data_IF_672121213966
#
_entry.id   IF_672121213966
#
_cell.length_a   1.000
_cell.length_b   1.000
_cell.length_c   1.000
_cell.angle_alpha   90.00
_cell.angle_beta   90.00
_cell.angle_gamma   90.00
#
_symmetry.space_group_name_H-M   'P 1'
#
loop_
_entity.id
_entity.type
_entity.pdbx_description
1 polymer ?
#
# COMPACT_ATOMS: atom_id res chain seq x y z
N UNK A 1 25.27 -56.54 1.61
CA UNK A 1 25.65 -54.87 1.15
C UNK A 1 24.74 -55.00 0.12
N UNK A 2 23.82 -53.83 0.48
CA UNK A 2 21.80 -53.68 -0.38
C UNK A 2 22.36 -52.31 -0.76
N UNK A 3 22.95 -51.91 -2.34
CA UNK A 3 23.12 -50.05 -2.42
C UNK A 3 21.56 -49.95 -3.23
N UNK A 4 21.49 -49.10 -2.01
CA UNK A 4 19.75 -48.46 -1.84
C UNK A 4 20.32 -47.06 -3.63
N UNK A 5 19.54 -47.31 -4.78
CA UNK A 5 19.64 -46.50 -5.28
C UNK A 5 18.76 -45.51 -4.72
N UNK A 6 18.32 -44.23 -4.59
CA UNK A 6 18.03 -43.10 -4.09
C UNK A 6 17.11 -42.59 -5.22
N UNK A 7 15.62 -42.58 -5.87
CA UNK A 7 15.20 -41.76 -6.69
C UNK A 7 15.70 -39.87 -7.00
N UNK A 8 16.92 -39.79 -7.55
CA UNK A 8 16.52 -38.24 -7.87
C UNK A 8 15.43 -37.49 -7.95
N UNK A 9 15.60 -36.58 -7.45
CA UNK A 9 14.21 -35.58 -7.43
C UNK A 9 13.91 -34.78 -9.21
N UNK A 10 13.02 -35.45 -9.52
CA UNK A 10 12.52 -34.95 -10.75
C UNK A 10 12.59 -33.61 -10.76
N UNK A 11 13.05 -32.63 -11.33
CA UNK A 11 12.59 -31.13 -11.42
C UNK A 11 11.37 -31.11 -12.11
N UNK A 12 10.59 -30.22 -11.02
CA UNK A 12 9.41 -30.47 -11.62
C UNK A 12 9.37 -29.06 -12.52
N UNK A 13 8.79 -29.50 -13.91
CA UNK A 13 8.89 -28.98 -15.31
C UNK A 13 7.76 -27.84 -14.62
N UNK A 14 7.85 -27.04 -14.18
CA UNK A 14 7.66 -25.56 -14.24
C UNK A 14 7.44 -24.46 -15.36
N UNK A 15 6.20 -25.16 -16.56
CA UNK A 15 6.69 -23.94 -17.88
C UNK A 15 5.87 -23.18 -16.88
N UNK A 16 7.32 -21.91 -17.59
CA UNK A 16 7.47 -20.39 -17.06
C UNK A 16 5.80 -19.80 -17.26
N UNK A 17 5.62 -19.16 -15.91
CA UNK A 17 4.35 -18.62 -15.47
C UNK A 17 4.40 -17.16 -16.60
N UNK A 18 3.40 -17.05 -17.13
CA UNK A 18 2.95 -15.70 -18.36
C UNK A 18 2.52 -14.58 -17.06
N UNK A 19 3.11 -13.46 -17.20
CA UNK A 19 2.31 -12.17 -16.47
C UNK A 19 1.65 -11.21 -17.69
N UNK A 20 0.65 -11.06 -17.54
CA UNK A 20 -0.25 -9.50 -17.72
C UNK A 20 -0.82 -8.51 -17.40
N UNK A 21 -0.73 -7.62 -17.70
CA UNK A 21 -0.86 -6.36 -17.09
C UNK A 21 -1.57 -5.15 -17.78
N UNK A 22 -3.05 -4.81 -16.97
CA UNK A 22 -3.62 -3.64 -17.03
C UNK A 22 -3.34 -2.33 -16.57
N UNK A 23 -2.92 -1.61 -17.60
CA UNK A 23 -3.16 -0.32 -16.50
C UNK A 23 -4.41 0.57 -15.90
N UNK A 24 -4.43 1.62 -15.61
CA UNK A 24 -4.75 2.38 -15.25
C UNK A 24 -5.44 3.16 -15.81
N UNK A 25 -6.56 3.99 -15.98
CA UNK A 25 -6.94 5.27 -16.67
C UNK A 25 -6.08 6.12 -17.28
N UNK A 26 -5.89 6.17 -18.33
CA UNK A 26 -4.69 7.28 -19.00
C UNK A 26 -5.33 7.80 -20.22
N UNK A 27 -6.81 8.03 -20.71
CA UNK A 27 -7.64 8.44 -21.92
C UNK A 27 -6.49 8.01 -23.08
N UNK A 28 -6.04 6.29 -23.14
CA UNK A 28 -5.40 6.20 -24.11
C UNK A 28 -5.48 4.69 -24.80
N UNK A 29 -5.50 4.60 -25.90
CA UNK A 29 -6.01 3.05 -26.80
C UNK A 29 -4.42 2.50 -26.71
N UNK A 30 -3.35 2.40 -25.42
CA UNK A 30 -2.14 1.72 -25.62
C UNK A 30 -2.24 0.54 -25.31
N UNK A 31 -0.91 -0.32 -25.59
CA UNK A 31 -0.61 -1.67 -24.26
C UNK A 31 0.28 -1.31 -23.89
N UNK A 32 0.52 -1.17 -22.14
CA UNK A 32 1.58 -1.12 -21.48
C UNK A 32 2.61 -1.18 -21.80
N UNK A 33 3.45 -0.60 -21.23
CA UNK A 33 5.42 -1.09 -21.03
C UNK A 33 5.46 -2.35 -19.41
N UNK A 34 6.35 -2.87 -19.65
CA UNK A 34 6.54 -3.39 -18.26
C UNK A 34 6.97 -2.08 -17.16
N UNK A 35 7.68 -1.12 -17.53
CA UNK A 35 7.92 0.62 -17.21
C UNK A 35 6.45 0.99 -16.56
N UNK A 36 5.86 1.14 -17.55
CA UNK A 36 4.57 1.46 -17.37
C UNK A 36 3.76 1.26 -16.23
N UNK A 37 4.18 -0.26 -15.83
CA UNK A 37 3.18 -1.06 -14.61
C UNK A 37 3.23 -0.48 -13.56
N UNK A 38 3.72 1.34 -13.12
CA UNK A 38 4.04 1.66 -11.94
C UNK A 38 4.89 1.18 -11.55
N UNK A 39 5.94 0.85 -11.65
CA UNK A 39 7.39 -0.31 -11.10
C UNK A 39 6.75 -1.25 -9.91
N UNK A 40 5.45 -1.43 -10.58
CA UNK A 40 4.77 -2.81 -10.03
C UNK A 40 6.05 -3.75 -10.51
N UNK A 41 6.60 -4.25 -11.49
CA UNK A 41 8.09 -5.26 -11.82
C UNK A 41 8.94 -4.87 -10.66
N UNK A 42 8.96 -3.51 -10.36
CA UNK A 42 10.04 -3.51 -9.14
C UNK A 42 10.00 -4.09 -7.53
N UNK A 43 7.97 -4.04 -7.86
CA UNK A 43 7.45 -4.26 -6.48
C UNK A 43 6.82 -5.62 -5.78
N UNK A 44 5.47 -5.77 -6.05
CA UNK A 44 5.14 -7.18 -6.10
C UNK A 44 5.20 -7.99 -6.80
N UNK A 45 5.49 -7.75 -8.42
CA UNK A 45 5.30 -8.63 -9.22
C UNK A 45 7.23 -9.09 -9.87
N UNK A 46 7.74 -8.18 -9.15
CA UNK A 46 9.66 -8.63 -9.55
C UNK A 46 10.11 -10.05 -9.79
N UNK A 47 9.26 -11.08 -9.31
CA UNK A 47 9.43 -12.36 -9.42
C UNK A 47 8.51 -12.95 -10.58
N UNK A 48 8.16 -12.33 -10.99
CA UNK A 48 7.10 -12.54 -12.35
C UNK A 48 7.90 -12.34 -13.55
N UNK A 49 9.21 -11.91 -13.88
CA UNK A 49 9.93 -11.91 -15.07
C UNK A 49 9.22 -10.95 -15.91
N UNK A 50 9.09 -11.23 -17.41
CA UNK A 50 8.39 -10.27 -18.06
C UNK A 50 7.19 -9.99 -17.82
N UNK A 51 6.55 -8.83 -18.10
CA UNK A 51 5.26 -8.45 -17.86
C UNK A 51 4.76 -8.06 -19.34
N UNK A 52 3.83 -8.28 -19.50
CA UNK A 52 3.11 -8.31 -20.98
C UNK A 52 1.80 -7.20 -20.60
N UNK A 53 1.75 -6.28 -21.26
CA UNK A 53 1.10 -5.07 -21.21
C UNK A 53 -0.08 -5.79 -21.84
N UNK A 54 -1.59 -5.44 -21.56
CA UNK A 54 -3.01 -5.59 -22.53
C UNK A 54 -3.09 -4.45 -22.72
N UNK A 55 -3.54 -4.23 -23.69
CA UNK A 55 -4.00 -2.48 -24.22
C UNK A 55 -5.17 -2.66 -24.57
N UNK A 56 -5.92 -1.76 -24.06
CA UNK A 56 -7.18 -1.11 -23.71
C UNK A 56 -7.88 0.28 -24.16
N UNK A 57 -9.01 0.82 -24.38
CA UNK A 57 -9.08 2.21 -24.62
C UNK A 57 -8.92 3.10 -22.94
N UNK A 58 -8.98 2.60 -22.04
CA UNK A 58 -8.66 3.38 -20.33
C UNK A 58 -9.15 4.66 -20.08
N UNK A 59 -10.02 4.73 -21.04
CA UNK A 59 -10.94 6.33 -21.01
C UNK A 59 -11.58 6.55 -19.99
N UNK A 60 -12.82 7.15 -20.02
CA UNK A 60 -13.64 7.41 -18.89
C UNK A 60 -15.36 6.90 -19.08
N UNK A 61 -15.26 5.81 -19.64
CA UNK A 61 -16.68 4.92 -19.75
C UNK A 61 -16.17 3.53 -19.49
N UNK A 62 -16.17 3.78 -18.03
CA UNK A 62 -15.80 2.57 -17.26
C UNK A 62 -16.03 0.91 -17.37
N UNK A 63 -17.77 0.80 -17.79
CA UNK A 63 -18.62 0.04 -17.92
C UNK A 63 -18.17 -0.61 -19.62
N UNK A 64 -18.34 0.15 -20.36
CA UNK A 64 -17.77 -0.51 -22.10
C UNK A 64 -16.34 -0.56 -21.66
N UNK A 65 -14.99 0.54 -21.59
CA UNK A 65 -13.92 -0.36 -21.23
C UNK A 65 -13.77 -1.26 -20.74
N UNK A 66 -14.16 -1.78 -19.80
CA UNK A 66 -14.40 -3.30 -18.86
C UNK A 66 -15.09 -4.32 -20.15
N UNK A 67 -15.36 -4.52 -20.89
CA UNK A 67 -16.36 -4.78 -21.27
C UNK A 67 -15.11 -5.17 -23.00
N UNK A 68 -14.49 -4.20 -23.02
CA UNK A 68 -13.72 -4.17 -24.19
C UNK A 68 -12.01 -4.68 -23.97
N UNK A 69 -11.81 -4.17 -22.48
CA UNK A 69 -10.62 -5.06 -22.06
C UNK A 69 -10.95 -6.93 -21.76
N UNK A 70 -12.02 -7.23 -20.99
CA UNK A 70 -12.27 -8.31 -21.12
C UNK A 70 -12.58 -9.09 -22.12
N UNK A 71 -12.81 -8.82 -23.46
CA UNK A 71 -12.62 -9.10 -24.86
C UNK A 71 -10.89 -9.51 -25.24
N UNK A 72 -10.13 -7.90 -24.90
CA UNK A 72 -8.49 -8.55 -24.90
C UNK A 72 -8.13 -9.10 -24.38
N UNK A 73 -8.34 -9.10 -22.78
CA UNK A 73 -7.71 -10.35 -22.13
C UNK A 73 -8.03 -11.72 -22.39
N UNK A 74 -9.19 -11.95 -23.13
CA UNK A 74 -8.96 -13.40 -23.32
C UNK A 74 -9.02 -13.76 -25.09
N UNK A 75 -8.87 -12.85 -25.61
CA UNK A 75 -8.34 -13.16 -26.93
C UNK A 75 -6.76 -13.34 -26.72
N UNK A 76 -5.48 -12.82 -25.41
CA UNK A 76 -4.23 -12.52 -24.95
C UNK A 76 -4.41 -14.12 -24.46
N UNK A 77 -5.35 -14.59 -23.24
CA UNK A 77 -5.54 -15.86 -22.97
C UNK A 77 -5.58 -17.28 -24.14
N UNK A 78 -6.33 -16.85 -25.15
CA UNK A 78 -6.12 -18.14 -25.98
C UNK A 78 -4.59 -17.90 -26.85
N UNK A 79 -3.85 -17.15 -26.76
CA UNK A 79 -2.33 -17.17 -27.54
C UNK A 79 -1.29 -17.79 -26.04
N UNK A 80 -1.63 -18.08 -25.32
CA UNK A 80 -1.01 -18.54 -23.65
C UNK A 80 -1.04 -20.25 -24.24
N UNK A 81 0.21 -21.10 -24.29
CA UNK A 81 0.56 -22.46 -23.90
C UNK A 81 -0.75 -23.21 -23.15
N UNK A 82 -1.32 -24.20 -23.13
CA UNK A 82 -1.81 -25.11 -22.02
C UNK A 82 -0.89 -25.62 -21.26
N UNK A 83 -1.98 -25.16 -19.79
CA UNK A 83 -0.91 -25.61 -18.52
C UNK A 83 -0.13 -24.31 -18.03
N UNK A 84 0.69 -23.40 -18.93
CA UNK A 84 0.79 -22.34 -17.94
C UNK A 84 0.51 -21.53 -17.38
N UNK A 85 0.99 -21.12 -16.09
CA UNK A 85 0.67 -20.44 -14.88
C UNK A 85 0.62 -19.06 -15.22
N UNK A 86 -1.14 -18.46 -15.52
CA UNK A 86 -0.89 -17.02 -16.04
C UNK A 86 -1.42 -16.09 -14.16
N UNK A 87 -0.80 -15.08 -14.60
CA UNK A 87 -1.16 -13.99 -13.49
C UNK A 87 -1.72 -13.00 -14.38
N UNK A 88 -2.82 -12.39 -14.17
CA UNK A 88 -3.25 -11.28 -14.58
C UNK A 88 -2.85 -10.05 -13.46
N UNK A 89 -2.30 -8.88 -13.63
CA UNK A 89 -2.65 -7.79 -13.06
C UNK A 89 -3.48 -6.73 -13.32
N UNK A 90 -3.79 -5.83 -12.53
CA UNK A 90 -4.85 -4.87 -12.91
C UNK A 90 -4.62 -3.54 -11.55
N UNK A 91 -4.38 -2.63 -12.44
CA UNK A 91 -4.34 -1.33 -11.73
C UNK A 91 -5.76 -0.26 -11.96
N UNK A 92 -6.12 0.21 -10.88
CA UNK A 92 -7.27 1.12 -10.80
C UNK A 92 -8.47 0.69 -11.78
N UNK A 93 -8.81 1.13 -12.99
CA UNK A 93 -9.62 0.37 -13.61
C UNK A 93 -8.90 -0.49 -14.65
N UNK A 94 -7.58 -0.64 -14.80
CA UNK A 94 -6.92 -2.46 -14.92
C UNK A 94 -7.80 -3.58 -14.44
N UNK A 95 -8.38 -2.94 -12.72
CA UNK A 95 -8.89 -3.88 -11.72
C UNK A 95 -10.19 -4.20 -11.94
N UNK A 96 -10.75 -2.96 -12.18
CA UNK A 96 -12.40 -3.25 -12.84
C UNK A 96 -12.40 -4.28 -14.35
N UNK A 97 -11.65 -3.88 -14.94
CA UNK A 97 -11.98 -5.07 -16.31
C UNK A 97 -11.58 -6.41 -15.48
N UNK A 98 -10.46 -6.84 -14.63
CA UNK A 98 -10.40 -8.00 -14.30
C UNK A 98 -11.34 -8.50 -13.62
N UNK A 99 -12.03 -7.35 -12.80
CA UNK A 99 -13.18 -8.28 -12.30
C UNK A 99 -14.29 -8.64 -13.08
N UNK A 100 -14.46 -7.67 -14.59
CA UNK A 100 -14.88 -8.23 -15.40
C UNK A 100 -14.61 -9.64 -16.01
N UNK A 101 -13.72 -9.99 -16.37
CA UNK A 101 -12.91 -10.84 -16.69
C UNK A 101 -13.36 -12.23 -15.98
N UNK A 102 -13.02 -11.90 -14.48
CA UNK A 102 -13.16 -13.03 -13.23
C UNK A 102 -14.80 -13.75 -13.67
N UNK A 103 -15.59 -12.22 -13.48
CA UNK A 103 -17.08 -12.58 -13.82
C UNK A 103 -17.56 -13.56 -15.03
N UNK A 104 -16.79 -13.14 -16.03
CA UNK A 104 -17.21 -13.74 -17.68
C UNK A 104 -16.27 -15.42 -17.39
N UNK A 105 -15.31 -15.54 -17.20
CA UNK A 105 -14.75 -16.89 -16.83
C UNK A 105 -15.46 -17.79 -15.76
N UNK A 106 -15.84 -16.77 -14.63
CA UNK A 106 -17.13 -17.53 -13.45
C UNK A 106 -18.33 -18.03 -14.39
N UNK A 107 -18.28 -17.55 -15.46
CA UNK A 107 -20.17 -17.59 -15.84
C UNK A 107 -19.91 -18.59 -16.88
N UNK A 108 -18.79 -18.34 -17.87
CA UNK A 108 -18.53 -19.71 -18.17
C UNK A 108 -18.25 -21.31 -17.86
N UNK A 109 -17.57 -21.05 -16.72
CA UNK A 109 -17.22 -22.13 -15.73
C UNK A 109 -18.78 -22.84 -15.63
N UNK A 110 -19.41 -22.31 -14.98
CA UNK A 110 -20.98 -22.57 -14.80
C UNK A 110 -22.02 -23.46 -15.35
N UNK A 111 -21.57 -23.43 -16.92
CA UNK A 111 -22.16 -23.66 -18.54
C UNK A 111 -20.97 -24.67 -18.57
N UNK A 112 -20.30 -25.34 -18.55
CA UNK A 112 -19.57 -26.90 -18.29
C UNK A 112 -18.15 -26.60 -19.36
N UNK A 113 -17.74 -25.13 -19.23
CA UNK A 113 -16.39 -24.68 -20.00
C UNK A 113 -15.14 -25.06 -19.31
N UNK A 114 -15.90 -25.73 -18.07
CA UNK A 114 -14.38 -26.40 -17.34
C UNK A 114 -13.29 -25.05 -17.17
N UNK A 115 -12.89 -25.18 -15.46
CA UNK A 115 -12.39 -24.10 -14.92
C UNK A 115 -10.49 -24.03 -15.33
N UNK A 116 -9.86 -22.72 -15.69
CA UNK A 116 -8.89 -22.72 -15.72
C UNK A 116 -7.98 -22.72 -14.47
N UNK A 117 -7.38 -24.09 -13.97
CA UNK A 117 -6.67 -24.05 -13.02
C UNK A 117 -5.83 -23.43 -12.77
N UNK A 118 -4.90 -22.70 -14.01
CA UNK A 118 -3.89 -22.17 -13.99
C UNK A 118 -3.60 -20.35 -13.79
N UNK A 119 -4.94 -19.82 -13.62
CA UNK A 119 -5.11 -18.75 -13.76
C UNK A 119 -5.52 -18.06 -12.31
N UNK A 120 -4.62 -16.75 -11.82
CA UNK A 120 -5.03 -15.88 -11.11
C UNK A 120 -4.59 -14.20 -11.46
N UNK A 121 -5.64 -13.63 -10.69
CA UNK A 121 -5.61 -12.53 -10.41
C UNK A 121 -5.13 -11.41 -9.34
N UNK A 122 -4.54 -10.13 -9.59
CA UNK A 122 -3.77 -9.25 -8.91
C UNK A 122 -4.48 -8.23 -9.03
N UNK A 123 -4.88 -7.89 -8.21
CA UNK A 123 -5.47 -6.45 -8.29
C UNK A 123 -4.82 -5.26 -7.20
N UNK A 124 -4.33 -3.46 -7.98
CA UNK A 124 -3.47 -2.89 -7.32
C UNK A 124 -5.02 -1.57 -7.31
N UNK A 125 -5.17 -0.93 -6.26
CA UNK A 125 -5.90 0.13 -5.59
C UNK A 125 -7.14 -0.04 -6.68
N UNK A 126 -8.04 -1.56 -6.67
CA UNK A 126 -9.00 -1.90 -7.23
C UNK A 126 -10.52 -1.19 -6.80
N UNK A 127 -10.92 0.16 -7.46
CA UNK A 127 -12.07 0.83 -6.50
C UNK A 127 -13.47 -0.28 -6.19
N UNK A 128 -13.66 -1.67 -6.95
CA UNK A 128 -14.48 -2.09 -6.93
C UNK A 128 -14.15 -2.82 -5.82
N UNK A 129 -13.32 -3.41 -5.20
CA UNK A 129 -12.79 -3.80 -3.90
C UNK A 129 -14.02 -4.00 -2.89
N UNK A 130 -14.20 -5.35 -2.41
CA UNK A 130 -15.53 -5.30 -1.27
C UNK A 130 -14.97 -4.81 0.25
N UNK A 131 -13.79 -4.09 0.43
CA UNK A 131 -13.62 -3.67 1.90
C UNK A 131 -13.80 -2.50 1.80
N UNK A 132 -12.72 -1.79 0.95
CA UNK A 132 -13.00 -0.20 0.81
C UNK A 132 -13.15 0.12 -0.79
N UNK A 133 -13.33 -0.16 -1.81
CA UNK A 133 -13.65 0.13 -3.14
C UNK A 133 -14.51 1.16 -2.74
N UNK A 134 -14.24 2.52 -3.44
CA UNK A 134 -14.92 3.43 -3.57
C UNK A 134 -16.50 3.03 -3.97
N UNK A 135 -16.54 2.49 -5.47
CA UNK A 135 -18.26 2.34 -6.06
C UNK A 135 -18.70 1.12 -4.90
N UNK A 136 -18.33 -0.05 -4.26
CA UNK A 136 -18.92 -0.64 -3.34
C UNK A 136 -19.16 0.23 -2.18
N UNK A 137 -18.50 1.36 -1.29
CA UNK A 137 -18.98 2.15 -0.68
C UNK A 137 -20.53 3.09 -0.82
N UNK A 138 -20.03 3.57 -2.12
CA UNK A 138 -20.68 4.66 -3.26
C UNK A 138 -21.61 3.88 -4.16
N UNK A 139 -22.68 3.42 -4.08
CA UNK A 139 -23.99 3.11 -4.92
C UNK A 139 -23.89 4.05 -6.24
N UNK A 140 -24.39 5.14 -5.90
CA UNK A 140 -24.56 6.52 -6.68
C UNK A 140 -23.36 6.02 -8.05
N UNK A 141 -22.03 5.85 -7.76
CA UNK A 141 -20.80 5.49 -8.41
C UNK A 141 -20.92 4.21 -9.08
N UNK A 142 -22.09 3.49 -8.94
CA UNK A 142 -22.22 2.27 -9.39
C UNK A 142 -23.13 2.20 -11.24
N UNK A 143 -23.30 3.46 -11.10
CA UNK A 143 -24.10 4.36 -12.63
C UNK A 143 -22.97 4.13 -13.37
N UNK A 144 -21.80 4.17 -13.04
CA UNK A 144 -20.26 5.07 -14.15
C UNK A 144 -19.77 3.71 -13.90
N UNK A 145 -18.97 2.99 -12.41
CA UNK A 145 -18.48 2.10 -12.88
C UNK A 145 -19.32 0.62 -12.03
N UNK A 146 -19.94 -0.03 -12.83
CA UNK A 146 -20.93 -1.03 -12.08
C UNK A 146 -20.23 -2.46 -11.50
N UNK A 147 -20.75 -2.43 -10.32
CA UNK A 147 -19.80 -3.38 -9.06
C UNK A 147 -20.11 -4.88 -9.95
N UNK A 148 -19.88 -5.54 -10.21
CA UNK A 148 -19.82 -6.93 -10.66
C UNK A 148 -19.76 -8.15 -9.47
N UNK A 149 -20.36 -7.86 -8.63
CA UNK A 149 -19.87 -9.01 -7.25
C UNK A 149 -20.55 -10.32 -7.78
N UNK A 150 -19.62 -11.42 -7.95
CA UNK A 150 -19.70 -12.79 -8.08
C UNK A 150 -18.72 -13.24 -7.36
N UNK A 151 -19.30 -14.55 -6.38
CA UNK A 151 -18.55 -15.78 -6.13
C UNK A 151 -17.46 -16.27 -7.27
N UNK A 152 -16.31 -16.26 -7.35
CA UNK A 152 -15.35 -17.23 -8.15
C UNK A 152 -14.37 -18.11 -7.62
N UNK A 153 -14.44 -19.23 -8.07
CA UNK A 153 -13.32 -20.02 -7.76
C UNK A 153 -11.85 -19.38 -7.95
N UNK A 154 -11.61 -18.43 -9.03
CA UNK A 154 -10.39 -18.08 -9.20
C UNK A 154 -9.58 -17.18 -7.90
N UNK A 155 -8.31 -17.85 -7.60
CA UNK A 155 -7.54 -16.88 -6.25
C UNK A 155 -7.63 -15.86 -6.69
N UNK A 156 -7.49 -14.53 -5.72
CA UNK A 156 -7.39 -13.25 -5.84
C UNK A 156 -6.73 -12.92 -4.95
N UNK A 157 -5.96 -11.47 -5.56
CA UNK A 157 -4.58 -10.82 -4.29
C UNK A 157 -4.88 -9.54 -4.67
N UNK A 158 -5.49 -8.76 -3.92
CA UNK A 158 -5.92 -7.59 -3.58
C UNK A 158 -4.95 -6.54 -2.96
N UNK A 159 -4.49 -6.01 -3.72
CA UNK A 159 -3.19 -4.91 -2.58
C UNK A 159 -3.78 -3.56 -2.82
N UNK A 160 -3.98 -2.98 -1.71
CA UNK A 160 -4.64 -1.58 -1.43
C UNK A 160 -3.63 -0.54 -0.47
N UNK A 161 -3.21 0.20 -0.45
CA UNK A 161 -2.73 1.30 0.03
C UNK A 161 -3.58 2.44 0.66
N UNK A 162 -3.41 2.47 2.15
CA UNK A 162 -3.59 3.20 3.51
C UNK A 162 -4.78 4.02 2.91
N UNK A 163 -5.86 4.78 3.15
CA UNK A 163 -6.17 5.89 2.19
C UNK A 163 -6.13 5.87 1.17
N UNK A 164 -6.10 5.35 0.07
CA UNK A 164 -6.51 5.44 -1.06
C UNK A 164 -7.81 5.90 -1.20
N UNK A 165 -8.06 6.80 -2.24
CA UNK A 165 -9.50 7.49 -2.38
C UNK A 165 -10.17 6.72 -2.72
N UNK A 166 -9.83 5.67 -4.11
CA UNK A 166 -10.45 4.90 -4.61
C UNK A 166 -10.86 3.84 -4.54
N UNK A 167 -9.64 2.92 -3.84
CA UNK A 167 -9.75 1.83 -3.27
C UNK A 167 -10.08 1.73 -1.25
N UNK A 168 -9.70 2.43 -0.60
CA UNK A 168 -9.47 2.30 0.60
C UNK A 168 -10.60 3.56 1.14
N UNK A 169 -11.58 3.96 0.61
CA UNK A 169 -12.63 4.82 1.09
C UNK A 169 -13.46 4.44 2.46
N UNK A 170 -13.19 5.70 3.53
CA UNK A 170 -13.86 5.09 5.01
C UNK A 170 -15.13 4.39 4.98
N UNK A 171 -15.31 3.55 6.12
CA UNK A 171 -16.87 3.19 6.50
C UNK A 171 -17.63 4.27 7.00
N UNK A 172 -17.06 5.01 7.82
CA UNK A 172 -17.86 6.08 8.20
C UNK A 172 -17.23 7.92 7.65
N UNK A 173 -18.10 8.30 6.19
CA UNK A 173 -17.62 9.22 5.81
C UNK A 173 -17.15 10.64 6.52
N UNK A 174 -16.51 10.47 7.62
CA UNK A 174 -16.11 11.82 8.32
C UNK A 174 -15.73 12.83 7.42
N UNK A 175 -16.04 14.31 7.74
CA UNK A 175 -15.17 15.29 6.93
C UNK A 175 -13.74 15.06 6.85
N UNK A 176 -13.05 14.67 7.85
CA UNK A 176 -11.85 14.47 7.50
C UNK A 176 -11.26 13.30 7.22
N UNK A 177 -11.85 12.45 7.48
CA UNK A 177 -11.71 11.07 6.69
C UNK A 177 -12.05 11.01 5.00
N UNK A 178 -13.31 11.43 4.52
CA UNK A 178 -13.56 12.23 2.96
C UNK A 178 -12.18 12.82 2.59
N UNK A 179 -11.69 13.96 3.10
CA UNK A 179 -10.82 14.85 2.30
C UNK A 179 -9.46 14.36 2.54
N UNK A 180 -8.98 13.60 3.88
CA UNK A 180 -8.22 12.56 3.46
C UNK A 180 -7.53 11.54 2.51
N UNK A 181 -9.12 10.89 2.22
CA UNK A 181 -9.33 9.81 1.32
C UNK A 181 -9.48 10.71 -0.18
N UNK A 182 -9.69 11.93 -0.19
CA UNK A 182 -9.31 12.40 -1.52
C UNK A 182 -8.13 13.02 -1.76
N UNK A 183 -7.45 13.30 -0.86
CA UNK A 183 -5.67 13.62 -0.92
C UNK A 183 -5.19 12.42 -1.30
N UNK A 184 -5.80 11.35 -0.77
CA UNK A 184 -4.92 9.83 -1.39
C UNK A 184 -5.39 9.54 -2.75
N UNK A 185 -6.46 10.21 -3.40
CA UNK A 185 -6.59 10.06 -5.15
C UNK A 185 -5.37 10.40 -6.04
N UNK A 186 -4.99 11.75 -5.41
CA UNK A 186 -3.67 12.21 -6.22
C UNK A 186 -2.54 11.96 -5.56
N UNK A 187 -2.63 11.51 -4.35
CA UNK A 187 -0.87 11.48 -3.89
C UNK A 187 -0.48 9.94 -2.93
N UNK A 188 -1.73 8.83 -2.94
CA UNK A 188 -1.25 7.61 -3.03
C UNK A 188 -1.54 6.41 -4.10
N UNK A 189 -2.94 6.97 -4.83
CA UNK A 189 -3.56 5.99 -5.80
C UNK A 189 -2.51 5.71 -7.05
N UNK A 190 -1.77 7.02 -7.25
CA UNK A 190 -1.04 6.77 -8.21
C UNK A 190 0.54 6.48 -8.00
N UNK A 191 0.52 5.53 -7.04
CA UNK A 191 1.96 5.19 -6.82
C UNK A 191 2.06 4.29 -5.82
N UNK A 192 2.22 2.61 -6.80
CA UNK A 192 1.91 1.00 -6.38
C UNK A 192 3.02 0.68 -6.78
N UNK A 193 4.08 0.45 -6.88
CA UNK A 193 5.24 0.00 -7.24
C UNK A 193 5.97 -0.32 -5.75
N UNK A 194 7.16 0.01 -5.66
CA UNK A 194 7.38 -0.37 -3.96
C UNK A 194 7.07 -0.19 -2.62
N UNK A 195 6.25 0.99 -3.03
CA UNK A 195 5.29 1.52 -2.03
C UNK A 195 4.22 0.79 -1.49
N UNK A 196 3.35 -0.10 -2.65
CA UNK A 196 2.65 -1.28 -1.94
C UNK A 196 3.21 -2.45 -1.87
N UNK A 197 3.97 -2.56 -1.70
CA UNK A 197 4.62 -3.86 -0.97
C UNK A 197 4.13 -4.55 -0.17
N UNK A 198 3.24 -5.77 0.30
CA UNK A 198 2.84 -6.14 1.12
C UNK A 198 4.07 -7.38 2.37
N UNK A 199 5.01 -6.61 2.35
CA UNK A 199 6.20 -7.05 2.92
C UNK A 199 6.70 -5.82 4.10
N UNK A 200 6.04 -4.49 3.32
CA UNK A 200 5.92 -3.73 4.64
C UNK A 200 5.38 -3.54 5.41
N UNK A 201 6.15 -3.42 6.75
CA UNK A 201 6.03 -3.41 8.57
C UNK A 201 4.30 -2.90 8.64
N UNK A 202 3.18 -3.45 8.99
CA UNK A 202 2.21 -3.04 9.39
C UNK A 202 1.17 -3.19 8.56
N UNK A 203 1.63 -3.68 7.64
CA UNK A 203 0.77 -4.38 6.02
C UNK A 203 -0.87 -4.93 6.67
N UNK A 204 -1.85 -5.16 7.13
CA UNK A 204 -2.69 -6.08 7.18
C UNK A 204 -3.06 -6.79 6.38
N UNK A 205 -3.50 -8.45 6.71
CA UNK A 205 -3.28 -9.26 5.62
C UNK A 205 -4.69 -10.01 5.89
N UNK A 206 -5.45 -9.59 5.35
CA UNK A 206 -7.15 -10.72 5.58
C UNK A 206 -7.41 -11.63 4.49
N UNK A 207 -7.31 -12.99 4.71
CA UNK A 207 -7.94 -13.88 3.81
C UNK A 207 -9.64 -14.25 3.65
N UNK A 208 -10.26 -14.46 2.50
CA UNK A 208 -11.72 -14.74 2.54
C UNK A 208 -11.96 -16.16 1.49
N UNK A 209 -12.39 -16.90 1.75
CA UNK A 209 -12.62 -17.88 0.78
C UNK A 209 -14.38 -17.21 0.55
N UNK A 210 -14.86 -17.35 -0.90
CA UNK A 210 -16.35 -17.26 -1.03
C UNK A 210 -16.91 -18.50 -1.30
N UNK A 211 -17.87 -18.14 -1.63
CA UNK A 211 -19.08 -19.38 -1.95
C UNK A 211 -18.77 -20.43 -2.73
N UNK A 212 -18.16 -20.15 -4.38
CA UNK A 212 -17.70 -20.53 -5.37
C UNK A 212 -16.00 -21.58 -4.74
N UNK A 213 -15.65 -21.68 -3.41
CA UNK A 213 -14.56 -22.40 -3.12
C UNK A 213 -13.16 -21.27 -3.51
N UNK A 214 -13.29 -19.98 -3.82
CA UNK A 214 -12.18 -19.15 -4.07
C UNK A 214 -12.01 -18.13 -3.45
N UNK A 215 -10.24 -18.11 -3.26
CA UNK A 215 -9.52 -17.30 -2.30
C UNK A 215 -8.89 -16.64 -2.66
N UNK A 216 -10.15 -14.97 -1.64
CA UNK A 216 -8.99 -13.72 -1.71
C UNK A 216 -8.00 -13.05 -0.89
N UNK A 217 -7.01 -12.55 -0.96
CA UNK A 217 -6.10 -12.11 0.16
C UNK A 217 -6.22 -10.81 -0.55
N UNK A 218 -6.57 -10.30 0.67
CA UNK A 218 -6.41 -8.52 0.74
C UNK A 218 -5.62 -8.23 1.90
N UNK A 219 -4.60 -7.26 1.11
CA UNK A 219 -3.69 -6.60 1.73
C UNK A 219 -3.96 -5.01 1.85
N UNK A 220 -4.16 -4.46 2.91
CA UNK A 220 -3.64 -3.06 2.90
C UNK A 220 -2.25 -2.25 3.43
N UNK A 221 -1.56 -2.17 2.29
CA UNK A 221 -0.27 -1.50 2.89
C UNK A 221 -0.41 -0.24 3.40
N UNK A 222 0.39 0.00 4.49
CA UNK A 222 0.53 1.45 5.71
C UNK A 222 1.12 2.52 4.84
N UNK A 223 0.21 4.11 4.72
CA UNK A 223 1.48 4.87 4.79
C UNK A 223 1.95 5.63 5.42
N UNK A 224 3.24 6.29 5.05
CA UNK A 224 3.97 6.67 6.23
C UNK A 224 4.02 8.19 7.15
N UNK A 225 2.80 8.40 5.83
CA UNK A 225 2.15 10.20 6.35
C UNK A 225 0.69 10.25 6.09
N UNK A 226 0.11 11.23 6.79
CA UNK A 226 -1.58 11.34 5.86
C UNK A 226 -1.14 11.81 4.67
N UNK A 227 -2.17 11.18 3.98
CA UNK A 227 -2.43 12.36 2.10
C UNK A 227 -2.58 13.60 2.37
N UNK A 228 -3.63 13.56 3.71
CA UNK A 228 -4.33 15.21 3.80
C UNK A 228 -3.05 16.35 3.98
N UNK A 229 -1.93 15.81 4.50
CA UNK A 229 -0.55 16.74 4.65
C UNK A 229 0.29 16.60 4.30
N UNK A 230 -0.41 16.27 2.88
CA UNK A 230 1.07 15.97 1.63
C UNK A 230 1.39 17.29 0.87
N UNK A 231 -0.05 18.12 0.66
CA UNK A 231 0.79 19.38 0.34
C UNK A 231 1.30 20.62 1.16
N UNK A 232 1.24 20.02 2.61
CA UNK A 232 2.45 21.21 3.69
C UNK A 232 3.59 20.71 3.57
N UNK A 233 3.97 19.29 3.37
CA UNK A 233 5.12 18.62 3.13
C UNK A 233 5.66 19.18 2.00
N UNK A 234 5.03 19.43 0.62
CA UNK A 234 5.34 19.90 -0.38
C UNK A 234 5.99 21.54 -0.57
N UNK A 235 5.54 22.08 0.72
CA UNK A 235 6.11 23.29 0.63
C UNK A 235 7.04 23.11 1.97
N UNK A 236 7.49 22.45 2.58
CA UNK A 236 8.64 22.00 2.90
C UNK A 236 8.00 21.95 4.52
N UNK A 237 6.78 21.74 4.94
CA UNK A 237 6.52 22.10 6.32
C UNK A 237 6.71 20.52 7.03
N UNK A 238 7.35 20.28 8.47
CA UNK A 238 7.22 19.02 9.25
C UNK A 238 5.76 18.60 9.52
N UNK A 239 4.83 17.85 9.01
CA UNK A 239 3.61 17.92 9.74
C UNK A 239 3.71 16.66 10.19
N UNK A 240 4.49 16.38 11.04
CA UNK A 240 5.13 14.56 12.12
C UNK A 240 3.62 14.86 12.86
N UNK A 241 3.74 16.01 13.86
CA UNK A 241 2.81 16.37 15.32
C UNK A 241 1.44 16.77 14.52
N UNK A 242 1.22 17.13 13.28
CA UNK A 242 0.19 17.20 12.86
C UNK A 242 -0.79 15.62 12.46
N UNK A 243 0.18 15.07 11.91
CA UNK A 243 -0.16 13.65 11.47
C UNK A 243 -0.41 12.80 12.63
N UNK A 244 0.44 13.02 13.71
CA UNK A 244 0.39 12.32 14.63
C UNK A 244 -1.27 12.78 15.98
N UNK A 245 -1.67 13.66 15.80
CA UNK A 245 -3.10 14.50 15.92
C UNK A 245 -4.24 14.04 15.02
N UNK A 246 -4.00 13.87 13.86
CA UNK A 246 -5.37 13.86 12.89
C UNK A 246 -5.33 12.20 12.58
N UNK A 247 -4.10 11.39 12.45
CA UNK A 247 -4.34 9.69 12.18
C UNK A 247 -5.50 9.17 13.14
N UNK A 248 -5.44 9.04 14.05
CA UNK A 248 -6.23 8.79 15.19
C UNK A 248 -7.87 8.85 14.66
N UNK A 249 -7.66 10.36 14.34
CA UNK A 249 -9.16 10.85 14.24
C UNK A 249 -9.62 10.35 12.81
N UNK A 250 -8.71 10.11 11.47
CA UNK A 250 -9.30 9.78 10.79
C UNK A 250 -9.33 7.91 10.34
N UNK A 251 -8.50 7.37 11.42
CA UNK A 251 -8.19 5.96 11.48
C UNK A 251 -9.56 5.16 11.80
N UNK A 252 -10.81 6.06 12.76
CA UNK A 252 -12.03 5.45 13.65
C UNK A 252 -13.20 5.28 12.25
N UNK A 253 -12.49 5.99 11.23
CA UNK A 253 -13.73 6.26 9.79
C UNK A 253 -13.48 4.69 9.24
N UNK A 254 -12.37 3.72 9.60
CA UNK A 254 -11.90 2.59 9.12
C UNK A 254 -12.47 1.67 9.96
N UNK A 255 -13.53 1.26 9.92
CA UNK A 255 -14.01 -0.53 10.97
C UNK A 255 -13.49 -1.44 10.77
N UNK A 256 -13.93 -1.63 9.50
CA UNK A 256 -13.29 -2.99 8.54
C UNK A 256 -11.84 -3.24 8.40
N UNK A 257 -10.87 -2.14 8.63
CA UNK A 257 -9.50 -2.67 8.82
C UNK A 257 -9.67 -3.51 9.95
N UNK A 258 -8.71 -4.94 10.23
CA UNK A 258 -8.13 -5.32 11.41
C UNK A 258 -7.10 -4.05 11.63
N UNK A 259 -7.54 -3.99 13.40
CA UNK A 259 -7.06 -3.38 14.03
C UNK A 259 -5.00 -3.07 13.57
N UNK A 260 -4.55 -1.82 13.23
CA UNK A 260 -3.09 -1.98 12.88
C UNK A 260 -2.44 -1.60 14.38
N UNK A 261 -1.90 -2.81 14.73
CA UNK A 261 -0.88 -2.70 15.96
C UNK A 261 -0.26 -1.31 15.83
N UNK A 262 -0.53 -0.37 17.04
CA UNK A 262 0.05 0.82 17.31
C UNK A 262 1.14 0.96 16.86
N UNK A 263 1.12 1.66 15.11
CA UNK A 263 2.36 2.37 15.25
C UNK A 263 3.10 3.09 16.15
N UNK A 264 4.64 2.94 16.45
CA UNK A 264 5.18 3.12 17.46
C UNK A 264 4.57 4.74 18.03
N UNK A 265 4.18 4.90 18.69
CA UNK A 265 3.40 5.84 19.29
C UNK A 265 4.52 7.23 19.72
N UNK A 266 4.97 7.97 18.61
CA UNK A 266 5.62 9.09 19.31
C UNK A 266 4.63 10.08 19.96
N UNK A 267 5.47 10.06 21.65
CA UNK A 267 4.03 10.44 22.28
C UNK A 267 3.31 11.62 22.31
N UNK A 268 1.94 11.13 22.57
CA UNK A 268 1.08 12.57 22.31
C UNK A 268 1.79 14.04 22.69
N UNK A 269 2.41 14.88 22.04
CA UNK A 269 2.33 16.39 22.45
C UNK A 269 0.73 16.79 23.01
N UNK A 270 1.03 17.26 24.36
CA UNK A 270 -0.36 18.29 24.66
C UNK A 270 -0.24 19.74 24.01
N UNK A 271 -1.31 19.54 24.01
CA UNK A 271 -1.84 20.87 22.92
C UNK A 271 -1.50 22.07 23.91
N UNK A 272 -1.16 22.73 24.81
CA UNK A 272 -0.68 22.85 25.80
C UNK A 272 0.86 22.83 25.91
N UNK A 273 1.95 22.30 25.91
CA UNK A 273 2.81 22.27 25.45
C UNK A 273 3.13 22.43 23.92
N UNK A 274 2.23 22.10 22.79
CA UNK A 274 2.35 22.74 21.57
C UNK A 274 2.43 24.16 21.30
N UNK A 275 1.34 24.77 22.20
CA UNK A 275 1.12 25.88 22.55
C UNK A 275 2.33 26.82 23.28
N UNK A 276 2.87 26.07 24.34
CA UNK A 276 3.74 26.55 25.51
C UNK A 276 5.40 26.70 24.48
N UNK A 277 5.47 25.71 23.71
CA UNK A 277 6.78 25.79 22.43
C UNK A 277 6.83 26.45 21.55
N UNK A 278 5.68 27.07 20.85
CA UNK A 278 5.05 27.65 19.74
C UNK A 278 5.54 29.79 20.42
N UNK A 279 5.15 29.75 21.42
CA UNK A 279 4.79 30.91 22.37
C UNK A 279 6.43 30.97 23.09
N UNK A 280 7.23 30.37 23.55
CA UNK A 280 8.69 29.84 23.46
C UNK A 280 9.18 30.55 22.60
N UNK A 281 9.18 29.89 21.24
CA UNK A 281 9.75 30.48 19.93
C UNK A 281 9.87 31.85 19.41
N UNK A 282 8.29 32.35 19.86
CA UNK A 282 8.04 33.75 19.37
C UNK A 282 8.92 34.59 20.30
N UNK A 283 8.72 34.29 21.79
CA UNK A 283 9.48 35.27 22.45
C UNK A 283 10.94 34.56 23.43
N UNK A 284 11.88 34.87 23.06
CA UNK A 284 13.12 34.45 23.18
C UNK A 284 13.70 34.85 24.74
N UNK A 285 13.12 36.45 25.10
CA UNK A 285 12.96 36.71 26.15
C UNK A 285 12.72 36.27 27.38
N UNK A 286 11.52 35.64 27.92
CA UNK A 286 10.97 35.18 29.06
C UNK A 286 11.86 34.12 29.66
N UNK A 287 12.57 33.22 29.00
CA UNK A 287 13.95 32.56 29.44
C UNK A 287 14.68 32.75 30.11
N UNK A 288 15.07 34.03 30.55
CA UNK A 288 16.03 34.61 31.62
C UNK A 288 15.48 34.79 32.71
N UNK A 289 14.07 34.03 33.74
CA UNK A 289 14.50 34.67 34.73
C UNK A 289 13.48 33.61 35.39
N UNK A 290 14.83 32.50 35.52
CA UNK A 290 14.34 31.53 36.54
C UNK A 290 15.97 30.80 36.97
N UNK A 291 16.85 31.70 37.69
CA UNK A 291 18.23 31.19 38.39
C UNK A 291 18.55 32.50 39.23
N UNK A 292 18.63 33.07 40.30
CA UNK A 292 19.17 34.09 40.96
C UNK A 292 18.88 34.13 42.37
N UNK A 293 18.76 32.62 43.06
CA UNK A 293 19.21 33.19 44.28
C UNK A 293 20.54 32.93 45.20
N UNK A 294 20.79 34.43 45.37
CA UNK A 294 22.12 34.50 46.04
C UNK A 294 22.42 33.55 47.36
N UNK A 295 23.48 33.37 47.33
CA UNK A 295 24.02 32.59 48.83
C UNK A 295 25.25 33.08 48.72
N UNK A 296 25.05 33.46 50.12
CA UNK A 296 26.96 34.32 50.59
C UNK A 296 27.59 33.20 50.46
N UNK A 297 29.39 33.99 50.55
CA UNK A 297 30.39 33.33 50.78
C UNK A 297 30.43 32.79 52.18
N UNK A 298 31.27 31.37 52.53
CA UNK A 298 32.05 30.73 53.64
C UNK A 298 33.55 30.68 53.29
N UNK A 299 34.53 30.74 54.18
CA UNK A 299 35.83 30.61 53.45
C UNK A 299 36.76 29.11 53.38
N UNK A 300 37.51 29.59 52.51
CA UNK A 300 39.12 28.25 52.44
C UNK A 300 39.30 28.07 53.98
N UNK A 301 39.26 26.85 53.62
CA UNK A 301 40.61 25.90 54.57
C UNK A 301 40.81 24.42 53.83
N UNK A 302 41.84 23.72 53.18
CA UNK A 302 43.13 23.87 53.58
C UNK A 302 44.23 22.84 53.35
N UNK A 303 45.47 23.55 52.89
CA UNK A 303 46.96 22.65 52.58
C UNK A 303 46.39 21.46 52.63
N UNK A 304 47.26 20.74 51.62
CA UNK A 304 47.16 19.14 51.49
C UNK A 304 48.28 18.80 50.09
N UNK A 305 50.22 19.06 50.64
CA UNK A 305 51.03 18.55 49.75
C UNK A 305 50.62 17.14 49.47
N UNK A 306 51.22 16.52 47.99
CA UNK A 306 52.06 16.02 47.78
C UNK A 306 52.92 15.56 46.80
N UNK A 307 53.77 15.78 46.48
CA UNK A 307 55.08 15.51 45.39
C UNK A 307 55.25 14.87 44.34
N UNK A 308 55.85 15.39 43.80
CA UNK A 308 56.02 14.94 41.97
C UNK A 308 57.67 14.61 42.52
N UNK A 309 57.78 13.39 42.05
CA UNK A 309 58.91 13.19 41.49
C UNK A 309 59.43 12.53 40.09
N UNK A 310 60.09 12.75 39.28
CA UNK A 310 61.02 12.43 37.67
C UNK A 310 61.72 13.12 37.60
N UNK A 311 62.89 12.84 37.99
CA UNK A 311 64.24 12.92 37.23
C UNK A 311 64.59 12.07 36.45
N UNK A 312 65.72 12.37 35.45
CA UNK A 312 66.41 12.02 34.39
C UNK A 312 66.33 12.23 33.11
N UNK A 313 66.94 12.93 32.74
CA UNK A 313 67.90 12.73 31.36
C UNK A 313 67.76 11.50 30.44
N UNK A 314 68.13 11.99 28.75
CA UNK A 314 69.19 12.88 28.56
C UNK A 314 69.62 12.27 27.04
N UNK A 315 70.12 13.11 26.06
CA UNK A 315 70.33 12.77 25.19
C UNK A 315 69.69 12.53 23.49
N UNK A 316 69.62 13.06 22.37
CA UNK A 316 70.68 13.87 21.50
C UNK A 316 69.73 15.17 20.91
#
# INVERSE_FOLDING_TARGET
MTISVQPSATASDESPGVTFYLQGTCLCDVSPTSQEALGLADGYLDSSGTIHGIGYPAGLLFAADAVIGTTKVNASLATVPDGAAVTLAGLSQGAIVLNYVKLAQSLRDSFGGGREDNLQFVTFGDPQNTTGGITTKNRALQLFAPNVPRASAYPTTEIVREYDGFSDWPDKPTRLAVLNAVMGIGFVHTDYGSAANPATPGTLKTIRTNAAGGTTTHYVVPTARLPLTQPLRDAGLNTSLIDALLRPQIDRAYVRRPEVAPRDRAPRPSITALASKALRRANPAAAKHEEGKEKAPKPQRGFGFRKSRRGGESRR
#
